data_IF_784354613808
#
_entry.id   IF_784354613808
#
_cell.length_a   1.000
_cell.length_b   1.000
_cell.length_c   1.000
_cell.angle_alpha   90.00
_cell.angle_beta   90.00
_cell.angle_gamma   90.00
#
_symmetry.space_group_name_H-M   'P 1'
#
loop_
_entity.id
_entity.type
_entity.pdbx_description
1 polymer ?
#
# COMPACT_ATOMS: atom_id res chain seq x y z
N UNK A 1 2.86 -1.84 15.76
CA UNK A 1 1.32 -1.66 15.40
C UNK A 1 1.24 -0.49 13.94
N UNK A 2 0.43 -0.86 13.34
CA UNK A 2 0.13 0.07 12.16
C UNK A 2 0.16 1.59 12.33
N UNK A 3 0.33 2.39 11.74
CA UNK A 3 0.51 3.87 12.00
C UNK A 3 -1.32 3.89 11.65
N UNK A 4 -2.28 4.82 12.08
CA UNK A 4 -3.39 4.91 12.16
C UNK A 4 -3.97 5.46 11.14
N UNK A 5 -3.70 6.05 10.16
CA UNK A 5 -3.88 6.91 8.88
C UNK A 5 -3.59 5.51 7.94
N UNK A 6 -2.91 4.56 8.07
CA UNK A 6 -2.70 3.33 6.80
C UNK A 6 -3.79 2.01 7.71
N UNK A 7 -4.34 1.96 9.20
CA UNK A 7 -5.37 1.43 8.98
C UNK A 7 -6.42 2.07 8.43
N UNK A 8 -6.28 3.69 8.83
CA UNK A 8 -7.86 4.29 7.61
C UNK A 8 -7.70 3.80 5.96
N UNK A 9 -6.95 4.25 6.05
CA UNK A 9 -7.01 3.46 4.54
C UNK A 9 -7.40 2.41 3.44
N UNK A 10 -7.16 1.37 4.93
CA UNK A 10 -7.09 -0.29 4.48
C UNK A 10 -8.65 -0.19 4.15
N UNK A 11 -9.58 0.27 4.64
CA UNK A 11 -11.23 0.55 4.04
C UNK A 11 -11.02 0.58 2.52
N UNK A 12 -10.51 2.15 1.88
CA UNK A 12 -10.43 2.62 0.64
C UNK A 12 -9.26 1.30 -0.61
N UNK A 13 -8.32 1.07 0.31
CA UNK A 13 -7.65 -0.29 -0.32
C UNK A 13 -8.51 -1.07 -0.98
N UNK A 14 -9.03 -1.71 0.21
CA UNK A 14 -9.73 -2.92 0.01
C UNK A 14 -11.07 -2.35 -0.76
N UNK A 15 -11.88 -1.57 -1.06
CA UNK A 15 -13.11 -0.86 -1.87
C UNK A 15 -11.94 -1.42 -2.95
N UNK A 16 -11.10 -0.75 -3.31
CA UNK A 16 -10.13 -0.23 -4.80
C UNK A 16 -9.92 -2.15 -5.48
N UNK A 17 -9.32 -2.71 -4.39
CA UNK A 17 -8.77 -4.39 -4.85
C UNK A 17 -9.97 -4.40 -5.54
N UNK A 18 -11.89 -5.06 -4.43
CA UNK A 18 -12.47 -5.60 -4.91
C UNK A 18 -13.03 -4.99 -6.39
N UNK A 19 -12.77 -3.70 -7.13
CA UNK A 19 -13.39 -3.32 -8.08
C UNK A 19 -12.30 -3.81 -9.13
N UNK A 20 -11.27 -4.47 -8.60
CA UNK A 20 -10.51 -5.21 -9.76
C UNK A 20 -10.86 -6.89 -9.54
N UNK A 21 -11.74 -6.96 -8.94
CA UNK A 21 -12.25 -8.55 -8.35
C UNK A 21 -10.89 -9.31 -8.15
N UNK A 22 -10.10 -8.93 -7.27
CA UNK A 22 -8.90 -9.10 -6.37
C UNK A 22 -8.80 -9.14 -4.99
N UNK A 23 -8.79 -9.97 -3.65
CA UNK A 23 -9.05 -10.02 -2.47
C UNK A 23 -7.49 -9.07 -2.48
N UNK A 24 -8.07 -8.05 -1.20
CA UNK A 24 -6.88 -7.05 -0.55
C UNK A 24 -5.98 -8.49 0.36
N UNK A 25 -4.72 -8.27 0.43
CA UNK A 25 -3.86 -9.29 1.28
C UNK A 25 -2.69 -8.95 1.80
N UNK A 26 -2.64 -8.08 2.67
CA UNK A 26 -1.30 -7.80 3.63
C UNK A 26 -0.52 -8.86 3.57
N UNK A 27 0.79 -9.04 2.86
CA UNK A 27 1.58 -10.02 3.52
C UNK A 27 2.53 -9.70 4.54
N UNK A 28 3.01 -8.68 4.29
CA UNK A 28 3.54 -8.01 5.84
C UNK A 28 3.28 -6.62 6.21
N UNK A 29 3.91 -6.31 7.84
CA UNK A 29 3.28 -4.87 7.90
C UNK A 29 4.18 -4.31 8.45
N UNK A 30 4.16 -4.78 10.03
CA UNK A 30 5.29 -4.25 11.00
C UNK A 30 6.34 -5.59 11.50
N UNK A 31 6.58 -6.14 10.58
CA UNK A 31 7.20 -7.94 10.31
C UNK A 31 8.06 -8.56 8.83
N UNK A 32 9.05 -9.35 9.46
CA UNK A 32 10.06 -9.55 8.23
C UNK A 32 11.40 -8.52 8.93
N UNK A 33 11.90 -8.74 7.78
CA UNK A 33 13.38 -8.16 7.14
C UNK A 33 13.44 -6.97 6.06
N UNK A 34 13.63 -5.96 6.74
CA UNK A 34 13.58 -4.91 5.54
C UNK A 34 14.82 -4.21 5.51
N UNK A 35 15.12 -3.60 4.44
CA UNK A 35 16.43 -2.85 4.46
C UNK A 35 16.28 -1.27 5.76
N UNK A 36 17.96 -1.30 5.88
CA UNK A 36 17.89 -0.31 7.06
C UNK A 36 17.01 1.08 6.66
N UNK A 37 16.35 1.73 7.85
CA UNK A 37 15.40 3.06 7.70
C UNK A 37 13.91 2.63 7.17
N UNK A 38 13.76 1.38 6.52
CA UNK A 38 12.09 1.20 6.24
C UNK A 38 11.17 1.19 7.08
N UNK A 39 10.33 2.31 6.55
CA UNK A 39 8.88 2.87 6.99
C UNK A 39 8.26 1.66 7.48
N UNK A 40 8.20 0.18 7.27
CA UNK A 40 7.83 -1.23 7.81
C UNK A 40 8.18 -0.95 9.66
N UNK A 41 9.17 -0.73 9.98
CA UNK A 41 9.94 -0.99 11.30
C UNK A 41 9.19 0.35 12.15
N UNK A 42 8.23 1.22 11.55
CA UNK A 42 8.11 2.44 12.30
C UNK A 42 6.09 1.89 12.23
N UNK A 43 5.83 0.85 11.43
CA UNK A 43 4.30 0.67 11.35
C UNK A 43 3.63 1.58 9.90
N UNK A 44 4.44 2.32 9.06
CA UNK A 44 4.39 3.20 8.43
C UNK A 44 4.51 2.16 7.11
N UNK A 45 4.70 1.18 6.70
CA UNK A 45 4.44 0.56 5.63
C UNK A 45 3.84 -0.76 5.34
N UNK A 46 2.99 -0.95 4.68
CA UNK A 46 2.85 -2.49 4.17
C UNK A 46 2.98 -2.84 3.11
N UNK A 47 2.79 -3.97 2.42
CA UNK A 47 2.87 -5.43 1.35
C UNK A 47 1.49 -5.20 0.83
N UNK A 48 1.27 -5.35 -0.35
CA UNK A 48 -0.12 -5.77 -0.79
C UNK A 48 0.11 -6.90 -2.26
N UNK A 49 -0.57 -8.02 -1.83
CA UNK A 49 -0.85 -8.99 -2.80
C UNK A 49 -0.97 -8.81 -4.04
N UNK A 50 -0.32 -9.14 -5.59
CA UNK A 50 -0.63 -8.99 -6.26
C UNK A 50 -0.94 -10.22 -7.53
N UNK A 51 -1.24 -11.15 -7.02
CA UNK A 51 -1.26 -12.79 -7.73
C UNK A 51 -2.43 -12.80 -8.72
N UNK A 52 -3.69 -11.69 -8.05
CA UNK A 52 -5.08 -11.88 -8.78
C UNK A 52 -5.16 -10.85 -9.55
N UNK A 53 -4.19 -9.69 -9.85
CA UNK A 53 -4.40 -8.43 -10.62
C UNK A 53 -3.60 -8.15 -11.87
N UNK A 54 -4.48 -8.59 -13.07
CA UNK A 54 -3.55 -8.72 -14.51
C UNK A 54 -3.33 -7.85 -14.95
N UNK A 55 -2.77 -6.59 -13.96
CA UNK A 55 -1.84 -5.33 -14.86
C UNK A 55 -1.49 -5.33 -13.29
N UNK A 56 -0.63 -5.42 -12.62
CA UNK A 56 -0.18 -5.18 -11.20
C UNK A 56 0.57 -3.43 -10.83
N UNK A 57 1.30 -3.19 -11.99
CA UNK A 57 2.00 -2.19 -12.11
C UNK A 57 0.81 -1.11 -12.40
N UNK A 58 -0.26 -1.31 -13.16
CA UNK A 58 -1.51 -0.44 -13.72
C UNK A 58 -2.04 -0.22 -12.28
N UNK A 59 -2.15 -1.08 -11.46
CA UNK A 59 -3.22 -0.58 -10.38
C UNK A 59 -2.17 -0.35 -9.46
N UNK A 60 -0.70 -0.77 -9.21
CA UNK A 60 -0.55 0.12 -8.40
C UNK A 60 -0.29 1.88 -8.49
N UNK A 61 -0.39 2.22 -9.98
CA UNK A 61 -0.91 3.50 -10.56
C UNK A 61 -2.05 4.05 -9.52
N UNK A 62 -3.12 3.35 -10.06
CA UNK A 62 -4.85 3.63 -9.88
C UNK A 62 -4.71 3.91 -8.10
N UNK A 63 -4.13 3.07 -7.85
CA UNK A 63 -3.73 2.86 -5.80
C UNK A 63 -3.26 4.39 -5.62
N UNK A 64 -2.29 4.65 -6.22
CA UNK A 64 -1.51 5.80 -5.91
C UNK A 64 -2.63 6.99 -6.41
N UNK A 65 -3.08 7.18 -7.27
CA UNK A 65 -4.50 7.91 -7.50
C UNK A 65 -5.74 8.27 -6.75
N UNK A 66 -5.98 6.91 -6.23
CA UNK A 66 -7.04 7.01 -5.48
C UNK A 66 -7.12 7.20 -3.93
N UNK A 67 -5.73 7.18 -3.33
CA UNK A 67 -5.34 7.41 -2.23
C UNK A 67 -4.98 9.02 -2.20
N UNK A 68 -4.08 9.57 -3.02
CA UNK A 68 -3.73 10.79 -3.39
C UNK A 68 -5.05 11.68 -3.50
N UNK A 69 -6.41 11.41 -3.78
CA UNK A 69 -7.38 12.20 -4.28
C UNK A 69 -8.20 12.47 -2.60
N UNK A 70 -7.91 11.62 -2.23
CA UNK A 70 -8.30 11.05 -0.32
C UNK A 70 -7.81 11.42 0.57
N UNK A 71 -6.41 11.47 0.66
CA UNK A 71 -5.61 11.81 1.92
C UNK A 71 -4.56 12.84 1.12
N UNK A 72 -5.03 13.33 0.20
CA UNK A 72 -3.50 14.14 -0.34
C UNK A 72 -2.37 13.06 -0.54
N UNK A 73 -1.34 14.10 -1.32
CA UNK A 73 -0.24 12.63 -1.38
C UNK A 73 1.02 12.83 -0.34
N UNK A 74 0.11 11.72 0.54
CA UNK A 74 1.28 11.55 1.69
C UNK A 74 1.42 10.26 1.84
N UNK A 75 0.86 9.26 0.69
CA UNK A 75 1.19 8.37 0.16
C UNK A 75 1.82 7.67 -0.46
N UNK A 76 2.85 6.63 -0.53
CA UNK A 76 3.69 6.18 -1.90
C UNK A 76 3.24 4.70 -2.29
N UNK A 77 2.66 4.21 -3.38
CA UNK A 77 2.71 3.22 -3.93
C UNK A 77 3.54 2.84 -5.13
N UNK A 78 4.79 1.93 -4.13
CA UNK A 78 5.69 0.83 -5.50
C UNK A 78 5.48 0.12 -5.66
N UNK A 79 5.36 0.03 -7.31
CA UNK A 79 5.17 -1.65 -7.78
C UNK A 79 6.53 -2.39 -7.47
N UNK A 80 6.77 -3.53 -6.43
CA UNK A 80 7.63 -4.38 -6.79
C UNK A 80 7.47 -5.59 -7.63
N UNK A 81 8.14 -6.55 -7.90
CA UNK A 81 8.31 -7.98 -8.66
C UNK A 81 6.95 -8.88 -8.19
N UNK A 82 6.80 -8.96 -6.82
CA UNK A 82 6.01 -10.23 -6.00
C UNK A 82 4.92 -9.23 -4.95
N UNK A 83 5.30 -7.73 -5.17
CA UNK A 83 4.26 -7.31 -4.24
C UNK A 83 3.70 -5.29 -4.22
N UNK A 84 3.02 -5.19 -3.82
CA UNK A 84 3.05 -3.63 -3.96
C UNK A 84 3.23 -3.01 -2.84
N UNK A 85 4.40 -2.08 -2.04
CA UNK A 85 4.52 -1.58 -1.27
C UNK A 85 3.87 -0.64 -1.35
N UNK A 86 3.20 -0.43 -0.20
CA UNK A 86 2.76 0.60 0.10
C UNK A 86 3.33 1.60 1.57
N UNK A 87 3.42 3.15 1.39
CA UNK A 87 4.50 3.51 2.51
C UNK A 87 3.65 5.02 2.48
N UNK A 88 3.31 5.24 4.31
CA UNK A 88 2.64 6.41 4.87
C UNK A 88 3.89 7.49 5.04
N UNK A 89 4.38 8.30 3.92
CA UNK A 89 5.75 9.77 4.24
C UNK A 89 4.89 10.77 4.02
N UNK A 90 4.44 11.68 4.74
CA UNK A 90 3.88 13.03 4.86
C UNK A 90 5.17 13.95 4.60
N UNK A 91 6.43 13.95 4.62
CA UNK A 91 7.09 14.34 4.02
C UNK A 91 7.53 14.41 3.12
N UNK A 92 7.08 13.83 1.89
CA UNK A 92 7.15 13.74 0.40
C UNK A 92 5.73 14.54 -0.34
N UNK A 93 4.82 14.81 0.54
CA UNK A 93 3.21 15.28 -0.01
C UNK A 93 3.63 17.10 -0.39
#
# INVERSE_FOLDING_TARGET
QLHPILEVALTDIEYLFKQYNSPTVITSGWDGNHMPDSLHYKGKAIDLRIWYLDNAEFFAEALQIHLDRIYGHVFDSIFEPDHIHLEYDPRHA
#
